data_IF_125739639375
#
_entry.id   IF_125739639375
#
_cell.length_a   1.000
_cell.length_b   1.000
_cell.length_c   1.000
_cell.angle_alpha   90.00
_cell.angle_beta   90.00
_cell.angle_gamma   90.00
#
_symmetry.space_group_name_H-M   'P 1'
#
loop_
_entity.id
_entity.type
_entity.pdbx_description
1 polymer ?
#
# COMPACT_ATOMS: atom_id res chain seq x y z
N UNK A 1 22.49 -14.15 26.08
CA UNK A 1 22.51 -14.09 24.41
C UNK A 1 21.66 -15.60 24.21
N UNK A 2 20.44 -15.87 23.95
CA UNK A 2 19.61 -16.86 23.30
C UNK A 2 19.96 -17.07 22.11
N UNK A 3 21.12 -17.74 21.23
CA UNK A 3 21.03 -18.52 19.90
C UNK A 3 19.63 -19.10 19.96
N UNK A 4 18.31 -18.18 19.45
CA UNK A 4 17.19 -18.74 18.89
C UNK A 4 17.58 -19.73 17.73
N UNK A 5 17.79 -20.85 17.46
CA UNK A 5 18.26 -21.97 16.57
C UNK A 5 17.23 -21.61 15.82
N UNK A 6 17.22 -21.70 14.54
CA UNK A 6 16.24 -21.04 13.32
C UNK A 6 15.87 -22.83 12.61
N UNK A 7 16.07 -23.31 13.56
CA UNK A 7 16.06 -25.06 12.58
C UNK A 7 14.43 -25.47 13.18
N UNK A 8 14.41 -25.46 14.62
CA UNK A 8 13.11 -26.07 14.53
C UNK A 8 12.46 -25.43 16.05
N UNK A 9 11.25 -25.62 16.32
CA UNK A 9 10.34 -24.65 17.35
C UNK A 9 10.20 -25.76 18.18
N UNK A 10 10.27 -25.93 19.69
CA UNK A 10 10.13 -26.85 20.59
C UNK A 10 9.02 -26.38 20.71
N UNK A 11 7.89 -27.56 21.32
CA UNK A 11 6.47 -27.57 21.93
C UNK A 11 5.70 -26.84 22.71
N UNK A 12 6.74 -26.04 23.42
CA UNK A 12 6.59 -24.84 24.30
C UNK A 12 6.07 -23.43 23.45
N UNK A 13 5.99 -23.59 22.02
CA UNK A 13 6.00 -22.54 21.30
C UNK A 13 4.50 -22.76 20.62
N UNK A 14 3.98 -23.49 21.08
CA UNK A 14 3.00 -24.07 20.21
C UNK A 14 3.45 -24.76 18.77
N UNK A 15 1.65 -25.20 18.39
CA UNK A 15 1.74 -25.44 17.03
C UNK A 15 2.30 -24.67 15.64
N UNK A 16 3.14 -24.69 14.85
CA UNK A 16 3.43 -24.38 13.95
C UNK A 16 2.91 -24.52 12.96
N UNK A 17 2.20 -25.52 12.40
CA UNK A 17 0.84 -25.92 11.48
C UNK A 17 -0.52 -26.31 11.90
N UNK A 18 -0.86 -25.71 11.40
CA UNK A 18 -2.81 -26.10 12.10
C UNK A 18 -3.06 -27.19 11.80
N UNK A 19 -2.48 -28.34 10.95
CA UNK A 19 -2.71 -28.98 10.21
C UNK A 19 -2.65 -30.25 11.67
N UNK A 20 -1.72 -29.99 12.18
CA UNK A 20 -1.07 -30.69 13.12
C UNK A 20 -2.25 -30.19 14.57
N UNK A 21 -2.92 -29.49 14.69
CA UNK A 21 -3.70 -29.42 16.00
C UNK A 21 -4.41 -30.95 16.01
N UNK A 22 -4.51 -30.86 17.81
CA UNK A 22 -5.34 -32.22 18.27
C UNK A 22 -7.42 -31.50 17.93
N UNK A 23 -7.38 -30.36 18.14
CA UNK A 23 -8.72 -30.08 18.51
C UNK A 23 -8.99 -28.66 17.09
N UNK A 24 -9.97 -29.11 16.25
CA UNK A 24 -9.98 -28.33 15.23
C UNK A 24 -11.36 -27.25 15.79
N UNK A 25 -11.44 -26.57 17.20
CA UNK A 25 -11.84 -25.54 17.35
C UNK A 25 -11.95 -24.07 17.16
N UNK A 26 -12.15 -23.59 17.13
CA UNK A 26 -12.51 -21.90 17.34
C UNK A 26 -11.09 -21.30 18.49
N UNK A 27 -11.53 -21.92 19.45
CA UNK A 27 -10.96 -21.94 21.00
C UNK A 27 -9.69 -22.13 20.90
N UNK A 28 -9.31 -23.32 20.04
CA UNK A 28 -7.77 -23.93 20.26
C UNK A 28 -7.31 -23.17 18.98
N UNK A 29 -7.50 -22.83 17.74
CA UNK A 29 -6.60 -21.90 17.05
C UNK A 29 -6.54 -20.78 17.98
N UNK A 30 -7.56 -20.18 18.56
CA UNK A 30 -7.01 -18.59 18.95
C UNK A 30 -6.25 -18.58 20.09
N UNK A 31 -6.25 -19.78 20.90
CA UNK A 31 -5.15 -20.00 22.38
C UNK A 31 -3.81 -20.26 21.63
N UNK A 32 -3.90 -20.96 20.49
CA UNK A 32 -2.51 -21.38 19.71
C UNK A 32 -1.53 -20.64 19.09
N UNK A 33 -2.80 -19.52 18.54
CA UNK A 33 -2.31 -18.31 17.92
C UNK A 33 -1.52 -17.01 19.09
N UNK A 34 -2.14 -16.90 20.37
CA UNK A 34 -2.18 -16.68 21.60
C UNK A 34 -0.61 -16.72 21.88
N UNK A 35 -0.45 -18.02 22.49
CA UNK A 35 0.89 -18.50 22.80
C UNK A 35 1.81 -18.46 21.91
N UNK A 36 1.77 -18.50 20.53
CA UNK A 36 2.87 -18.64 19.48
C UNK A 36 3.36 -16.96 19.34
N UNK A 37 2.16 -16.25 19.60
CA UNK A 37 2.76 -14.56 19.63
C UNK A 37 2.96 -13.62 20.96
N UNK A 38 2.67 -14.39 21.88
CA UNK A 38 3.45 -14.02 23.54
C UNK A 38 4.81 -15.07 23.67
N UNK A 39 5.46 -15.41 22.46
CA UNK A 39 6.76 -16.54 22.73
C UNK A 39 7.64 -15.68 21.13
N UNK A 40 6.72 -14.71 20.82
CA UNK A 40 7.59 -14.05 19.41
C UNK A 40 7.39 -14.22 18.17
N UNK A 41 6.35 -15.59 18.13
CA UNK A 41 6.11 -16.44 16.80
C UNK A 41 5.01 -15.70 16.04
N UNK A 42 4.95 -15.04 14.87
CA UNK A 42 3.66 -13.98 14.40
C UNK A 42 3.25 -14.80 13.57
N UNK A 43 4.13 -15.95 12.71
CA UNK A 43 4.00 -17.10 11.55
C UNK A 43 3.77 -18.15 11.81
N UNK A 44 2.08 -18.65 11.34
CA UNK A 44 1.72 -19.86 11.24
C UNK A 44 1.48 -20.69 10.41
N UNK A 45 1.75 -22.30 10.00
CA UNK A 45 0.89 -22.39 8.78
C UNK A 45 -0.35 -23.15 9.14
N UNK A 46 -0.81 -23.23 7.65
CA UNK A 46 -2.28 -24.26 7.74
C UNK A 46 -1.77 -24.68 6.26
N UNK A 47 -1.25 -25.71 6.48
CA UNK A 47 -1.12 -26.15 5.49
C UNK A 47 0.16 -25.21 4.58
N UNK A 48 -0.40 -25.24 2.88
CA UNK A 48 0.43 -23.79 2.15
C UNK A 48 0.22 -22.68 2.21
N UNK A 49 -1.35 -22.35 3.47
CA UNK A 49 -1.35 -21.30 3.90
C UNK A 49 -0.41 -20.40 5.33
N UNK A 50 -0.32 -19.29 4.52
CA UNK A 50 0.38 -18.52 5.85
C UNK A 50 -0.43 -17.73 6.66
N UNK A 51 -0.36 -17.92 8.19
CA UNK A 51 -0.97 -17.33 8.91
C UNK A 51 -0.36 -16.00 9.66
N UNK A 52 -0.14 -14.83 9.81
CA UNK A 52 0.50 -13.73 9.91
C UNK A 52 -0.20 -13.03 11.28
N UNK A 53 0.21 -12.62 12.20
CA UNK A 53 -0.29 -11.40 13.58
C UNK A 53 0.74 -10.29 13.63
N UNK A 54 0.07 -9.59 13.28
CA UNK A 54 1.04 -8.40 13.37
C UNK A 54 1.37 -7.90 14.94
N UNK A 55 2.84 -7.82 15.09
CA UNK A 55 3.20 -7.59 16.08
C UNK A 55 2.76 -6.01 16.70
N UNK A 56 2.67 -5.39 15.60
CA UNK A 56 3.14 -3.73 15.95
C UNK A 56 4.45 -3.24 16.84
N UNK A 57 5.65 -3.94 15.96
CA UNK A 57 6.88 -3.42 16.50
C UNK A 57 7.71 -4.79 15.80
N UNK A 58 9.03 -4.00 15.77
CA UNK A 58 10.02 -4.97 15.23
C UNK A 58 10.44 -5.66 15.08
N UNK A 59 10.51 -6.58 14.78
CA UNK A 59 11.41 -7.84 15.03
C UNK A 59 12.06 -8.63 14.05
N UNK A 60 13.56 -9.33 14.70
CA UNK A 60 14.74 -9.53 14.51
C UNK A 60 15.08 -10.50 13.67
N UNK A 61 13.54 -11.21 12.77
CA UNK A 61 13.59 -12.34 11.60
C UNK A 61 13.56 -12.15 10.29
N UNK A 62 13.80 -10.79 9.88
CA UNK A 62 13.96 -10.45 8.66
C UNK A 62 15.40 -10.46 7.80
N UNK A 63 16.44 -10.57 9.21
CA UNK A 63 18.03 -10.23 8.83
C UNK A 63 18.70 -11.14 7.23
N UNK A 64 19.14 -10.72 7.32
CA UNK A 64 20.41 -11.83 6.17
C UNK A 64 20.66 -13.22 6.55
N UNK A 65 20.89 -13.34 8.07
CA UNK A 65 20.93 -14.72 8.39
C UNK A 65 19.78 -15.60 8.34
N UNK A 66 18.22 -14.99 8.15
CA UNK A 66 17.55 -15.73 8.10
C UNK A 66 16.98 -15.82 6.38
N UNK A 67 17.34 -14.91 6.00
CA UNK A 67 17.28 -15.00 3.96
C UNK A 67 18.35 -16.53 3.93
N UNK A 68 19.09 -16.24 4.41
CA UNK A 68 20.15 -17.51 4.18
C UNK A 68 19.64 -19.06 4.48
N UNK A 69 18.72 -18.74 5.77
CA UNK A 69 18.51 -20.26 6.40
C UNK A 69 17.46 -20.67 5.42
N UNK A 70 16.46 -19.71 5.04
CA UNK A 70 14.98 -19.92 3.61
C UNK A 70 15.56 -20.24 2.44
N UNK A 71 16.67 -19.45 1.94
CA UNK A 71 17.37 -19.79 0.26
C UNK A 71 17.28 -21.60 0.09
N UNK A 72 16.93 -21.60 -0.92
CA UNK A 72 16.49 -23.74 -1.40
C UNK A 72 15.92 -24.16 -0.48
N UNK A 73 15.51 -23.95 -0.05
CA UNK A 73 14.88 -24.65 1.02
C UNK A 73 13.61 -25.32 1.09
N UNK A 74 12.76 -26.65 0.90
CA UNK A 74 11.33 -27.12 1.01
C UNK A 74 10.47 -26.19 1.68
N UNK A 75 8.91 -25.77 1.51
CA UNK A 75 7.84 -25.43 2.50
C UNK A 75 8.04 -26.67 3.64
N UNK A 76 7.86 -26.08 5.08
CA UNK A 76 8.16 -26.92 6.16
C UNK A 76 9.31 -27.81 6.59
N UNK A 77 10.37 -27.45 5.70
CA UNK A 77 11.66 -27.55 6.17
C UNK A 77 12.57 -26.43 7.24
N UNK A 78 11.52 -25.71 7.14
CA UNK A 78 11.95 -24.30 8.32
C UNK A 78 10.51 -23.84 9.13
N UNK A 79 10.99 -23.66 10.02
CA UNK A 79 9.41 -22.60 11.12
C UNK A 79 8.69 -21.74 10.36
N UNK A 80 7.67 -21.79 10.16
CA UNK A 80 6.95 -21.01 9.91
C UNK A 80 7.40 -19.44 9.58
N UNK A 81 7.01 -19.10 7.86
CA UNK A 81 7.72 -17.85 7.73
C UNK A 81 7.48 -16.86 6.54
N UNK A 82 7.14 -15.88 6.57
CA UNK A 82 6.83 -15.26 4.83
C UNK A 82 7.93 -15.54 3.84
N UNK A 83 9.29 -15.90 4.20
CA UNK A 83 10.34 -16.35 3.41
C UNK A 83 9.95 -17.43 2.75
N UNK A 84 9.56 -18.78 3.75
CA UNK A 84 9.39 -19.86 2.95
C UNK A 84 8.26 -19.75 2.09
N UNK A 85 7.23 -19.07 2.22
CA UNK A 85 6.50 -18.43 1.39
C UNK A 85 7.04 -18.10 -0.53
N UNK A 86 7.63 -16.76 0.00
CA UNK A 86 8.42 -16.02 -0.79
C UNK A 86 9.31 -17.19 -1.97
N UNK A 87 10.58 -18.33 -0.62
CA UNK A 87 11.04 -19.62 -1.68
C UNK A 87 10.34 -20.29 -2.30
N UNK A 88 8.90 -20.67 -1.95
CA UNK A 88 8.32 -21.82 -2.86
C UNK A 88 7.90 -21.13 -4.03
N UNK A 89 7.27 -19.51 -4.26
CA UNK A 89 7.10 -19.05 -5.59
C UNK A 89 8.14 -18.76 -6.39
N UNK A 90 9.32 -18.80 -5.15
CA UNK A 90 10.30 -18.07 -6.83
C UNK A 90 11.14 -19.58 -6.97
N UNK A 91 10.67 -20.58 -6.31
CA UNK A 91 11.26 -21.81 -6.66
C UNK A 91 10.57 -22.42 -7.87
N UNK A 92 9.04 -22.61 -7.79
CA UNK A 92 8.34 -22.86 -8.77
C UNK A 92 8.26 -21.90 -9.93
N UNK A 93 8.48 -20.64 -9.99
CA UNK A 93 8.89 -19.88 -11.00
C UNK A 93 10.74 -20.53 -11.72
N UNK A 94 11.29 -21.15 -10.94
CA UNK A 94 12.47 -21.33 -11.73
C UNK A 94 12.87 -22.76 -12.32
N UNK A 95 11.74 -24.06 -10.91
CA UNK A 95 11.65 -24.91 -11.54
C UNK A 95 11.21 -25.33 -12.61
N UNK A 96 9.86 -25.10 -12.54
CA UNK A 96 8.38 -25.35 -13.31
C UNK A 96 8.08 -24.23 -14.64
N UNK A 97 8.81 -23.40 -14.31
CA UNK A 97 8.90 -22.41 -15.51
C UNK A 97 7.54 -21.98 -15.52
N UNK A 98 6.95 -21.90 -14.43
CA UNK A 98 5.26 -21.18 -14.38
C UNK A 98 5.20 -20.22 -13.55
N UNK A 99 4.34 -19.65 -13.68
CA UNK A 99 4.19 -18.18 -13.10
C UNK A 99 3.22 -18.03 -11.96
N UNK A 100 3.60 -17.95 -10.61
CA UNK A 100 3.16 -17.66 -9.39
C UNK A 100 2.71 -17.03 -8.88
N UNK A 101 2.00 -16.79 -8.03
CA UNK A 101 0.94 -15.48 -7.17
C UNK A 101 0.84 -15.54 -6.03
N UNK A 102 1.33 -14.76 -5.18
CA UNK A 102 0.92 -14.58 -3.95
C UNK A 102 -0.41 -13.64 -3.60
N UNK A 103 -1.16 -14.08 -2.87
CA UNK A 103 -2.64 -13.79 -2.27
C UNK A 103 -2.17 -13.28 -0.74
N UNK A 104 -2.06 -11.70 -0.71
CA UNK A 104 -2.06 -11.52 0.81
C UNK A 104 -3.77 -10.72 1.04
N UNK A 105 -4.39 -11.27 2.16
CA UNK A 105 -5.88 -11.21 2.61
C UNK A 105 -5.45 -10.35 3.92
N UNK A 106 -6.41 -10.07 4.26
CA UNK A 106 -6.99 -9.11 5.39
C UNK A 106 -6.78 -7.92 6.01
N UNK A 107 -8.13 -7.36 7.48
CA UNK A 107 -7.99 -6.31 7.88
C UNK A 107 -7.04 -5.48 7.21
N UNK A 108 -7.47 -3.84 7.51
CA UNK A 108 -6.73 -2.70 7.02
C UNK A 108 -6.11 -2.81 8.78
N UNK A 109 -4.34 -2.33 8.20
CA UNK A 109 -3.82 -2.24 9.74
C UNK A 109 -3.16 -4.00 9.97
N UNK A 110 -3.35 -4.92 9.20
CA UNK A 110 -3.05 -6.53 9.39
C UNK A 110 -1.88 -6.52 9.10
N UNK A 111 -1.15 -5.73 8.25
CA UNK A 111 0.42 -5.77 8.00
C UNK A 111 0.33 -5.82 6.32
N UNK A 112 -0.82 -6.22 5.43
CA UNK A 112 -0.12 -6.68 4.39
C UNK A 112 0.59 -5.85 3.19
N UNK A 113 0.89 -4.77 3.51
CA UNK A 113 1.71 -4.25 2.87
C UNK A 113 3.18 -4.37 3.48
N UNK A 114 3.33 -4.32 4.71
CA UNK A 114 4.72 -4.79 4.95
C UNK A 114 5.26 -6.59 4.62
N UNK A 115 4.31 -6.91 4.47
CA UNK A 115 4.44 -8.24 4.21
C UNK A 115 4.58 -8.50 2.71
N UNK A 116 3.95 -7.31 1.54
CA UNK A 116 4.54 -7.14 0.12
C UNK A 116 6.04 -6.99 0.40
N UNK A 117 6.22 -5.94 0.63
CA UNK A 117 7.53 -5.51 1.28
C UNK A 117 9.22 -6.28 1.45
N UNK A 118 8.47 -7.34 2.61
CA UNK A 118 9.44 -8.59 3.04
C UNK A 118 9.38 -9.59 1.87
N UNK A 119 8.41 -9.87 1.16
CA UNK A 119 8.82 -10.69 0.34
C UNK A 119 9.69 -10.19 -1.04
N UNK A 120 9.31 -9.01 -1.31
CA UNK A 120 10.24 -8.51 -2.49
C UNK A 120 11.51 -8.34 -2.29
N UNK A 121 12.38 -8.06 -0.68
CA UNK A 121 13.21 -8.24 0.13
C UNK A 121 13.82 -9.28 0.06
N UNK A 122 13.61 -10.44 0.15
CA UNK A 122 13.39 -11.97 -0.06
C UNK A 122 13.90 -12.14 -1.20
N UNK A 123 13.33 -12.16 -2.49
CA UNK A 123 13.35 -12.28 -3.68
C UNK A 123 14.72 -11.62 -4.54
N UNK A 124 14.69 -10.35 -3.87
CA UNK A 124 15.81 -9.19 -4.15
C UNK A 124 17.22 -10.07 -3.73
N UNK A 125 17.47 -10.67 -3.03
CA UNK A 125 18.44 -11.09 -1.96
C UNK A 125 18.91 -12.59 -2.13
N UNK A 126 18.03 -13.21 -3.00
CA UNK A 126 17.77 -14.31 -3.75
C UNK A 126 19.02 -14.65 -4.61
N UNK A 127 18.37 -13.87 -5.66
CA UNK A 127 18.49 -13.36 -6.87
C UNK A 127 19.85 -12.47 -7.15
N UNK A 128 20.47 -12.47 -8.33
CA UNK A 128 22.50 -12.22 -8.69
C UNK A 128 22.43 -11.31 -7.84
N UNK A 129 23.41 -11.40 -7.29
CA UNK A 129 24.14 -9.95 -6.80
C UNK A 129 24.18 -8.29 -7.73
N UNK A 130 24.42 -8.61 -9.09
CA UNK A 130 24.57 -7.16 -9.65
C UNK A 130 23.04 -6.49 -9.74
N UNK A 131 22.02 -7.06 -9.25
CA UNK A 131 20.40 -6.32 -9.01
C UNK A 131 20.45 -5.93 -7.97
N UNK A 132 20.85 -6.35 -6.84
CA UNK A 132 20.35 -6.20 -5.70
C UNK A 132 20.56 -4.44 -5.63
N UNK A 133 20.99 -3.14 -5.60
CA UNK A 133 21.29 -2.12 -5.37
C UNK A 133 19.86 -1.28 -6.38
N UNK A 134 19.66 -2.17 -7.46
CA UNK A 134 18.53 -1.92 -8.51
C UNK A 134 16.97 -2.35 -8.23
N UNK A 135 17.52 -3.77 -7.32
CA UNK A 135 16.26 -4.38 -6.18
C UNK A 135 15.65 -3.38 -5.00
N UNK A 136 16.37 -2.39 -4.49
CA UNK A 136 16.57 -1.59 -3.41
C UNK A 136 15.83 -0.41 -4.19
N UNK A 137 16.35 0.03 -4.88
CA UNK A 137 15.54 1.59 -5.43
C UNK A 137 14.13 0.66 -5.80
N UNK A 138 13.85 0.36 -6.55
CA UNK A 138 12.34 -0.46 -7.03
C UNK A 138 11.46 -0.25 -5.76
N UNK A 139 12.22 -1.08 -4.36
CA UNK A 139 11.39 -1.20 -3.31
C UNK A 139 11.16 0.40 -2.53
N UNK A 140 12.51 1.37 -2.88
CA UNK A 140 11.93 2.23 -2.18
C UNK A 140 10.76 2.89 -3.17
N UNK A 141 11.41 3.00 -4.44
CA UNK A 141 9.94 3.57 -5.22
C UNK A 141 8.92 2.85 -5.28
N UNK A 142 8.46 1.57 -4.86
CA UNK A 142 7.29 1.10 -4.04
C UNK A 142 6.94 1.68 -3.01
N UNK A 143 7.68 1.73 -2.21
CA UNK A 143 7.40 2.67 -0.68
C UNK A 143 6.81 4.26 -0.78
N UNK A 144 7.53 4.96 -1.80
CA UNK A 144 6.89 6.16 -2.22
C UNK A 144 5.66 6.04 -2.84
N UNK A 145 5.23 4.91 -3.92
CA UNK A 145 4.58 4.78 -4.33
C UNK A 145 3.38 4.61 -3.75
N UNK A 146 3.23 3.88 -2.82
CA UNK A 146 2.57 3.96 -1.41
C UNK A 146 2.05 5.03 -0.79
N UNK A 147 2.82 5.95 -0.10
CA UNK A 147 2.92 7.20 0.38
C UNK A 147 1.44 7.71 -0.94
N UNK A 148 1.64 8.06 -2.35
CA UNK A 148 0.95 8.85 -3.48
C UNK A 148 -0.15 7.94 -2.94
N UNK A 149 0.15 6.65 -3.05
CA UNK A 149 -1.90 5.90 -3.34
C UNK A 149 -2.71 6.29 -2.52
N UNK A 150 -2.04 6.08 -0.83
CA UNK A 150 -2.70 6.34 0.45
C UNK A 150 -3.10 7.21 0.13
N UNK A 151 -2.34 8.66 -0.25
CA UNK A 151 -3.25 9.78 -0.15
C UNK A 151 -3.79 9.64 -1.41
N UNK A 152 -4.60 9.58 -2.32
CA UNK A 152 -5.22 9.46 -3.15
C UNK A 152 -6.30 8.41 -3.27
N UNK A 153 -6.23 6.71 -2.59
CA UNK A 153 -6.99 5.78 -2.51
C UNK A 153 -7.22 5.14 -1.29
N UNK A 154 -7.04 6.10 0.41
CA UNK A 154 -7.20 5.65 1.46
C UNK A 154 -8.39 7.04 1.63
N UNK A 155 -9.20 6.48 2.76
CA UNK A 155 -9.97 7.77 3.29
C UNK A 155 -9.90 6.77 4.98
N UNK A 156 -10.34 7.62 5.76
CA UNK A 156 -11.09 7.51 7.23
C UNK A 156 -12.31 6.74 6.69
N UNK A 157 -12.64 5.81 7.83
CA UNK A 157 -13.86 4.80 8.02
C UNK A 157 -13.98 5.12 9.54
N UNK A 158 -15.60 4.50 10.14
CA UNK A 158 -15.49 4.27 11.43
C UNK A 158 -14.58 3.18 11.92
N UNK A 159 -14.33 2.57 11.21
CA UNK A 159 -13.26 1.69 12.00
C UNK A 159 -11.73 1.41 11.85
N UNK A 160 -11.39 2.38 11.09
CA UNK A 160 -9.71 2.54 10.63
C UNK A 160 -9.64 4.07 9.88
N UNK A 161 -8.92 4.82 10.56
CA UNK A 161 -8.20 6.50 9.93
C UNK A 161 -7.82 6.55 8.40
N UNK A 162 -7.12 4.60 7.85
CA UNK A 162 -6.35 5.28 7.00
C UNK A 162 -6.73 3.82 6.21
N UNK A 163 -7.84 3.68 5.71
CA UNK A 163 -8.44 2.90 4.69
C UNK A 163 -8.31 2.52 4.12
N UNK A 164 -7.48 1.24 2.90
CA UNK A 164 -7.58 1.44 1.72
C UNK A 164 -8.85 0.95 0.85
N UNK A 165 -9.20 1.88 -0.04
CA UNK A 165 -10.24 1.59 -0.95
C UNK A 165 -10.00 1.02 -2.48
N UNK A 166 -9.13 0.51 -2.49
CA UNK A 166 -8.43 -0.39 -3.40
C UNK A 166 -7.74 -1.28 -3.57
N UNK A 167 -7.24 -2.63 -4.22
CA UNK A 167 -6.74 -3.13 -3.98
C UNK A 167 -5.79 -3.06 -4.70
N UNK A 168 -4.54 -3.71 -4.79
CA UNK A 168 -3.10 -3.38 -5.32
C UNK A 168 -2.39 -4.75 -5.93
N UNK A 169 -2.75 -5.03 -7.18
CA UNK A 169 -1.39 -6.08 -7.24
C UNK A 169 -0.61 -6.03 -8.07
N UNK A 170 0.89 -6.39 -8.28
CA UNK A 170 2.04 -6.23 -8.14
C UNK A 170 2.24 -7.33 -9.55
N UNK A 171 3.49 -7.65 -10.21
CA UNK A 171 3.70 -8.52 -11.96
C UNK A 171 5.25 -7.74 -11.12
N UNK A 172 5.77 -9.10 -10.97
CA UNK A 172 7.36 -9.18 -11.08
C UNK A 172 7.47 -9.97 -12.11
N UNK A 173 8.25 -9.22 -13.50
CA UNK A 173 8.50 -9.75 -14.37
C UNK A 173 10.14 -10.63 -14.04
N UNK A 174 10.77 -11.60 -14.65
CA UNK A 174 12.12 -12.32 -14.51
C UNK A 174 12.38 -12.68 -15.71
N UNK A 175 13.49 -12.80 -16.27
CA UNK A 175 14.16 -12.95 -17.16
C UNK A 175 13.96 -14.51 -17.51
N UNK A 176 15.13 -15.11 -18.72
CA UNK A 176 15.53 -16.81 -18.62
C UNK A 176 16.02 -16.99 -17.55
N UNK A 177 17.03 -16.03 -16.90
CA UNK A 177 18.19 -17.09 -15.72
C UNK A 177 17.06 -16.39 -14.67
N UNK A 178 15.86 -15.79 -14.71
CA UNK A 178 15.10 -15.73 -13.25
C UNK A 178 15.41 -14.68 -12.54
N UNK A 179 16.26 -13.98 -12.95
CA UNK A 179 16.61 -12.28 -12.48
C UNK A 179 15.32 -11.67 -12.74
N UNK A 180 15.35 -10.96 -11.74
CA UNK A 180 14.20 -9.62 -11.88
C UNK A 180 14.50 -8.83 -12.55
N UNK A 181 13.56 -8.48 -14.13
CA UNK A 181 13.81 -7.52 -15.19
C UNK A 181 13.11 -6.35 -14.61
N UNK A 182 11.82 -6.67 -14.46
CA UNK A 182 10.80 -5.50 -14.49
C UNK A 182 9.38 -5.42 -13.43
N UNK A 183 8.53 -5.03 -13.45
CA UNK A 183 6.81 -5.52 -12.92
C UNK A 183 6.19 -4.25 -13.64
N UNK A 184 4.64 -4.38 -13.12
CA UNK A 184 4.19 -3.57 -13.24
C UNK A 184 3.18 -3.56 -11.97
N UNK A 185 2.60 -2.44 -11.15
CA UNK A 185 1.81 -1.98 -10.23
C UNK A 185 -0.04 -1.81 -10.98
N UNK A 186 -0.92 -2.99 -10.67
CA UNK A 186 -1.64 -2.71 -11.01
C UNK A 186 -2.77 -1.87 -10.11
N UNK A 187 -4.12 -0.98 -9.92
CA UNK A 187 -4.71 -0.91 -8.89
C UNK A 187 -6.07 -1.32 -9.30
N UNK A 188 -6.63 -1.99 -8.84
CA UNK A 188 -8.10 -2.24 -8.87
C UNK A 188 -8.98 -2.17 -7.81
N UNK A 189 -10.53 -1.67 -8.42
CA UNK A 189 -11.46 -1.63 -7.45
C UNK A 189 -11.61 -0.23 -6.75
N UNK A 190 -11.07 0.68 -7.12
CA UNK A 190 -11.22 1.95 -6.18
C UNK A 190 -12.54 2.79 -6.06
N UNK A 191 -12.94 2.59 -4.91
CA UNK A 191 -14.17 2.87 -4.57
C UNK A 191 -14.26 4.60 -4.96
N UNK A 192 -14.63 5.01 -6.29
CA UNK A 192 -15.14 5.98 -7.22
C UNK A 192 -16.14 7.03 -6.17
N UNK A 193 -17.22 6.29 -6.30
CA UNK A 193 -18.46 6.74 -5.02
C UNK A 193 -17.92 7.07 -3.93
N UNK A 194 -16.84 7.21 -3.71
CA UNK A 194 -16.71 8.05 -1.97
C UNK A 194 -16.03 8.77 -2.47
N UNK A 195 -16.24 9.58 -3.72
CA UNK A 195 -15.32 11.13 -4.09
C UNK A 195 -17.04 11.68 -4.09
N UNK A 196 -17.90 11.56 -4.48
CA UNK A 196 -19.30 12.33 -4.18
C UNK A 196 -20.24 11.90 -2.70
N UNK A 197 -19.78 10.85 -1.90
CA UNK A 197 -20.91 10.91 -1.02
C UNK A 197 -19.90 9.82 0.28
N UNK A 198 -20.43 10.64 1.25
CA UNK A 198 -19.44 9.72 2.58
C UNK A 198 -20.41 9.19 3.50
N UNK A 199 -20.51 8.48 4.17
CA UNK A 199 -21.28 8.03 5.68
C UNK A 199 -20.73 9.19 6.73
N UNK A 200 -21.54 9.94 7.53
CA UNK A 200 -21.42 10.17 8.68
C UNK A 200 -20.53 9.45 9.33
N UNK A 201 -19.26 10.60 9.60
CA UNK A 201 -18.27 9.85 10.60
C UNK A 201 -16.91 9.61 9.82
N UNK A 202 -17.49 9.50 8.50
CA UNK A 202 -15.99 9.22 7.35
C UNK A 202 -15.55 10.35 6.49
N UNK A 203 -14.49 10.50 5.97
CA UNK A 203 -13.93 11.24 5.19
C UNK A 203 -13.83 11.07 3.70
N UNK A 204 -13.54 12.00 2.79
CA UNK A 204 -13.73 11.34 1.44
C UNK A 204 -11.86 10.69 1.38
N UNK A 205 -10.81 10.92 0.50
CA UNK A 205 -9.93 10.63 0.29
C UNK A 205 -8.45 11.54 0.61
N UNK A 206 -8.01 11.40 1.59
CA UNK A 206 -7.00 12.29 1.96
C UNK A 206 -6.26 13.35 0.98
N UNK A 207 -6.02 13.02 0.34
CA UNK A 207 -5.75 14.19 -1.06
C UNK A 207 -6.46 15.03 -1.60
N UNK A 208 -7.59 15.41 -0.83
CA UNK A 208 -8.71 16.37 -0.48
C UNK A 208 -8.30 17.65 0.16
N UNK A 209 -8.12 16.79 1.59
CA UNK A 209 -7.61 17.57 2.80
C UNK A 209 -5.76 18.05 3.01
N UNK A 210 -5.19 16.85 2.59
CA UNK A 210 -4.07 17.51 2.51
C UNK A 210 -3.51 18.41 1.57
N UNK A 211 -4.25 18.74 0.11
CA UNK A 211 -4.44 20.36 -0.39
C UNK A 211 -4.58 21.26 0.14
N UNK A 212 -5.87 21.27 0.52
CA UNK A 212 -6.20 21.92 1.63
C UNK A 212 -5.59 22.64 3.08
N UNK A 213 -5.09 21.55 3.51
CA UNK A 213 -4.40 22.05 4.86
C UNK A 213 -3.13 21.72 4.16
N UNK A 214 -2.26 21.29 3.64
CA UNK A 214 -0.94 21.34 3.25
C UNK A 214 -0.41 22.29 1.88
N UNK A 215 -1.19 22.80 1.21
CA UNK A 215 -0.43 23.90 0.34
C UNK A 215 -0.72 25.12 1.41
N UNK A 216 -0.10 25.96 0.98
CA UNK A 216 0.40 27.28 0.84
C UNK A 216 -0.33 28.39 0.11
N UNK A 217 -0.30 28.00 -0.84
CA UNK A 217 -0.74 28.97 -1.98
C UNK A 217 -2.09 28.25 -2.91
N UNK A 218 -2.99 28.47 -1.98
CA UNK A 218 -4.55 27.67 -2.40
C UNK A 218 -5.22 28.71 -3.30
N UNK A 219 -4.57 29.94 -3.27
CA UNK A 219 -5.32 31.27 -4.43
C UNK A 219 -5.16 30.72 -6.34
N UNK A 220 -3.85 29.72 -6.01
CA UNK A 220 -3.85 29.05 -7.37
C UNK A 220 -4.91 28.42 -8.16
N UNK A 221 -5.21 27.55 -6.55
CA UNK A 221 -6.50 26.97 -7.31
C UNK A 221 -8.14 27.33 -6.57
N UNK A 222 -8.20 28.48 -6.18
CA UNK A 222 -9.12 29.40 -6.50
C UNK A 222 -9.80 28.90 -5.02
N UNK A 223 -8.74 27.73 -3.65
CA UNK A 223 -9.37 26.94 -2.89
C UNK A 223 -9.25 27.99 -1.70
N UNK A 224 -9.57 27.86 -0.58
CA UNK A 224 -9.50 28.01 0.78
C UNK A 224 -9.49 27.42 1.84
N UNK A 225 -8.91 27.19 3.03
CA UNK A 225 -8.86 26.83 4.03
C UNK A 225 -9.90 25.85 4.95
N UNK A 226 -11.28 26.52 4.45
CA UNK A 226 -12.15 26.01 5.06
C UNK A 226 -12.89 24.72 4.36
N UNK A 227 -12.78 23.81 4.63
CA UNK A 227 -13.33 22.10 4.38
C UNK A 227 -14.67 22.19 3.99
N UNK A 228 -15.40 22.84 5.00
CA UNK A 228 -16.75 22.93 5.47
C UNK A 228 -17.25 23.66 3.70
N UNK A 229 -16.58 24.21 3.28
CA UNK A 229 -17.16 25.13 2.28
C UNK A 229 -17.63 24.29 0.70
N UNK A 230 -16.88 23.41 1.23
CA UNK A 230 -16.75 22.33 0.09
C UNK A 230 -17.99 20.69 0.11
N UNK A 231 -18.86 20.97 -0.65
CA UNK A 231 -19.60 19.97 -0.35
C UNK A 231 -19.16 18.36 -0.90
N UNK A 232 -18.04 17.79 -1.46
CA UNK A 232 -17.38 17.14 -1.29
C UNK A 232 -16.42 16.23 -0.53
N UNK A 233 -16.42 17.33 0.57
CA UNK A 233 -15.59 16.39 1.86
C UNK A 233 -16.16 17.20 3.09
N UNK A 234 -17.38 17.72 3.02
CA UNK A 234 -18.12 18.23 4.60
C UNK A 234 -19.11 16.97 4.82
N UNK A 235 -19.79 16.34 3.75
CA UNK A 235 -20.57 15.32 3.99
C UNK A 235 -20.75 14.53 5.32
N UNK A 236 -19.59 14.26 5.45
CA UNK A 236 -19.07 12.93 6.83
C UNK A 236 -19.38 14.21 7.77
N UNK A 237 -19.17 15.28 7.83
CA UNK A 237 -19.24 15.75 9.32
C UNK A 237 -17.98 15.80 9.77
N UNK A 238 -16.48 15.36 9.40
CA UNK A 238 -15.06 14.95 10.13
C UNK A 238 -13.99 15.50 9.31
N UNK A 239 -14.40 16.69 8.53
CA UNK A 239 -12.90 17.60 8.43
C UNK A 239 -11.61 17.28 8.88
N UNK A 240 -11.81 17.20 10.20
CA UNK A 240 -10.81 17.73 10.63
C UNK A 240 -10.30 16.09 11.48
N UNK A 241 -9.40 15.63 11.44
CA UNK A 241 -8.73 14.46 12.68
C UNK A 241 -7.83 14.47 13.41
N UNK A 242 -7.93 14.74 14.83
CA UNK A 242 -6.63 14.64 15.83
C UNK A 242 -5.69 13.98 15.35
N UNK A 243 -5.86 12.75 15.09
CA UNK A 243 -4.66 11.72 14.70
C UNK A 243 -4.17 11.65 13.22
N UNK A 244 -4.32 12.62 12.66
CA UNK A 244 -4.06 12.88 11.17
C UNK A 244 -3.91 14.21 10.88
N UNK A 245 -2.27 14.38 10.57
CA UNK A 245 -1.23 15.51 10.17
C UNK A 245 -1.47 15.61 8.40
N UNK A 246 -2.58 16.25 7.90
CA UNK A 246 -2.60 16.40 6.78
C UNK A 246 -2.09 17.37 6.00
N UNK A 247 -1.26 18.56 6.67
CA UNK A 247 -0.29 19.47 6.20
C UNK A 247 0.81 18.38 5.86
N UNK A 248 1.44 17.95 6.75
CA UNK A 248 2.80 16.89 6.96
C UNK A 248 2.97 16.04 6.08
N UNK A 249 1.72 15.22 6.18
CA UNK A 249 1.16 14.12 4.97
C UNK A 249 1.42 15.10 3.69
N UNK A 250 1.18 16.04 3.24
CA UNK A 250 0.86 16.58 1.55
C UNK A 250 2.56 17.06 1.62
N UNK A 251 3.18 17.05 2.35
CA UNK A 251 4.84 17.31 2.11
C UNK A 251 5.36 16.24 1.65
N UNK A 252 5.04 14.91 2.44
CA UNK A 252 5.63 13.92 1.88
C UNK A 252 4.93 12.95 0.64
N UNK A 253 3.56 13.04 0.45
CA UNK A 253 3.41 13.17 -1.06
C UNK A 253 4.26 14.13 -2.03
N UNK A 254 4.15 15.76 -1.80
CA UNK A 254 5.30 16.18 -2.69
C UNK A 254 6.35 15.60 -2.48
N UNK A 255 6.98 15.00 -1.74
CA UNK A 255 8.26 14.10 -1.83
C UNK A 255 8.37 13.37 -2.19
N UNK A 256 7.34 12.27 -2.44
CA UNK A 256 7.15 10.71 -3.32
C UNK A 256 7.27 10.95 -4.45
N UNK A 257 6.18 12.41 -4.82
CA UNK A 257 6.55 12.40 -6.33
C UNK A 257 7.51 12.35 -7.02
N UNK A 258 8.30 13.30 -6.88
CA UNK A 258 9.54 13.71 -6.75
C UNK A 258 10.38 12.74 -7.32
N UNK A 259 10.25 11.90 -6.29
CA UNK A 259 11.08 10.77 -5.61
C UNK A 259 11.24 9.29 -7.06
N UNK A 260 9.59 9.36 -7.11
CA UNK A 260 8.93 8.48 -8.30
C UNK A 260 9.64 9.02 -9.71
N UNK A 261 9.28 10.51 -9.55
CA UNK A 261 9.96 11.12 -10.59
C UNK A 261 9.22 11.88 -11.80
N UNK A 262 8.33 12.38 -10.94
CA UNK A 262 7.31 13.17 -11.53
C UNK A 262 7.66 14.44 -12.04
N UNK A 263 7.36 15.27 -12.69
CA UNK A 263 8.10 16.47 -13.32
C UNK A 263 7.09 17.57 -12.22
N UNK A 264 7.35 18.71 -12.22
CA UNK A 264 6.80 19.67 -11.34
C UNK A 264 5.50 20.06 -11.90
N UNK A 265 5.40 19.84 -13.06
CA UNK A 265 4.31 20.38 -14.09
C UNK A 265 3.31 19.57 -14.17
N UNK A 266 3.63 17.94 -14.15
CA UNK A 266 2.34 16.75 -14.05
C UNK A 266 2.18 16.93 -12.28
N UNK A 267 2.77 17.26 -11.14
CA UNK A 267 2.72 17.33 -9.87
C UNK A 267 1.38 18.76 -10.02
N UNK A 268 1.75 20.15 -10.57
CA UNK A 268 0.78 21.03 -10.49
C UNK A 268 -0.55 20.63 -11.14
N UNK A 269 -0.66 19.58 -12.24
CA UNK A 269 -1.86 19.21 -12.96
C UNK A 269 -2.46 18.16 -11.98
N UNK A 270 -1.80 18.05 -11.31
CA UNK A 270 -2.56 16.32 -10.58
C UNK A 270 -3.74 17.64 -9.23
N UNK A 271 -2.70 18.26 -8.65
CA UNK A 271 -3.26 18.86 -7.85
C UNK A 271 -4.35 19.88 -8.35
N UNK A 272 -4.12 20.42 -9.27
CA UNK A 272 -5.31 21.23 -10.60
C UNK A 272 -6.67 20.32 -10.34
N UNK A 273 -6.14 19.13 -10.72
CA UNK A 273 -7.58 18.43 -10.53
C UNK A 273 -8.07 18.02 -9.59
N UNK A 274 -7.24 17.98 -8.51
CA UNK A 274 -8.05 17.67 -7.25
C UNK A 274 -9.13 19.34 -6.87
N UNK A 275 -8.66 19.88 -7.27
CA UNK A 275 -9.19 21.33 -6.62
C UNK A 275 -10.22 21.10 -7.76
N UNK A 276 -10.41 20.92 -8.49
CA UNK A 276 -11.36 21.07 -9.63
C UNK A 276 -12.43 20.34 -9.30
N UNK A 277 -12.47 19.24 -9.08
CA UNK A 277 -13.50 18.19 -8.17
C UNK A 277 -14.12 18.87 -7.32
N UNK A 278 -13.12 19.73 -5.94
CA UNK A 278 -13.63 20.09 -5.13
C UNK A 278 -14.78 21.24 -5.58
N UNK A 279 -14.29 22.00 -6.62
CA UNK A 279 -15.62 23.00 -7.56
C UNK A 279 -16.67 22.60 -8.03
N UNK A 280 -16.58 21.52 -8.49
CA UNK A 280 -17.78 20.89 -9.47
C UNK A 280 -19.21 21.00 -8.97
N UNK A 281 -18.92 20.93 -7.60
CA UNK A 281 -20.12 21.09 -6.71
C UNK A 281 -20.88 22.11 -6.85
N UNK A 282 -20.12 23.33 -6.28
CA UNK A 282 -20.37 24.49 -6.60
C UNK A 282 -20.56 25.23 -7.82
N UNK A 283 -19.64 24.80 -8.72
CA UNK A 283 -20.41 25.01 -10.16
C UNK A 283 -21.53 24.59 -10.50
N UNK A 284 -22.03 23.50 -10.66
CA UNK A 284 -23.80 22.40 -10.67
C UNK A 284 -24.67 23.48 -9.82
N UNK A 285 -24.10 24.16 -8.63
CA UNK A 285 -25.23 24.83 -7.99
C UNK A 285 -25.43 26.24 -8.34
N UNK A 286 -24.41 26.90 -8.84
CA UNK A 286 -24.16 28.11 -9.35
C UNK A 286 -24.59 28.43 -10.55
N UNK A 287 -24.70 27.51 -11.68
CA UNK A 287 -25.16 27.20 -12.58
C UNK A 287 -26.66 26.92 -12.82
N UNK A 288 -27.33 26.21 -11.45
CA UNK A 288 -28.68 26.46 -11.58
C UNK A 288 -29.28 27.44 -10.83
N UNK A 289 -28.22 28.66 -10.64
CA UNK A 289 -28.62 30.06 -9.69
C UNK A 289 -28.03 30.97 -11.07
N UNK A 290 -27.73 30.70 -12.19
CA UNK A 290 -27.51 32.13 -13.04
C UNK A 290 -26.12 32.93 -12.71
N UNK A 291 -25.12 32.62 -11.68
CA UNK A 291 -24.16 33.19 -11.43
C UNK A 291 -22.84 32.55 -11.81
N UNK A 292 -22.43 33.31 -13.42
CA UNK A 292 -20.85 32.61 -13.37
C UNK A 292 -20.12 34.20 -13.69
N UNK A 293 -18.63 34.25 -13.23
CA UNK A 293 -17.99 35.11 -13.35
C UNK A 293 -16.48 35.07 -13.02
N UNK A 294 -16.48 33.28 -12.54
CA UNK A 294 -14.55 32.82 -11.58
C UNK A 294 -14.71 31.49 -11.89
N UNK A 295 -15.54 30.71 -12.36
CA UNK A 295 -14.92 29.13 -12.89
C UNK A 295 -14.46 29.05 -13.92
N UNK A 296 -14.61 29.36 -14.97
CA UNK A 296 -14.63 29.88 -16.25
C UNK A 296 -12.91 29.66 -16.68
N UNK A 297 -12.06 29.77 -15.42
CA UNK A 297 -10.78 29.97 -15.47
C UNK A 297 -9.83 28.37 -15.68
N UNK A 298 -10.10 27.80 -14.89
CA UNK A 298 -9.79 26.44 -14.32
C UNK A 298 -10.37 25.41 -15.17
N UNK A 299 -11.36 25.74 -15.47
CA UNK A 299 -11.71 24.22 -16.63
C UNK A 299 -11.33 25.35 -18.07
N UNK A 300 -11.08 26.16 -18.37
CA UNK A 300 -10.19 26.27 -19.47
C UNK A 300 -8.82 25.74 -19.26
N UNK A 301 -8.22 26.31 -18.34
CA UNK A 301 -7.00 25.73 -17.96
C UNK A 301 -6.53 23.64 -18.57
N UNK A 302 -7.65 23.25 -17.30
CA UNK A 302 -8.02 22.02 -17.65
C UNK A 302 -8.31 21.35 -18.77
N UNK A 303 -8.91 21.95 -20.47
CA UNK A 303 -9.03 21.72 -21.00
C UNK A 303 -7.82 21.73 -22.14
N UNK A 304 -7.22 23.04 -22.06
CA UNK A 304 -5.79 22.97 -22.54
C UNK A 304 -5.13 21.95 -22.26
N UNK A 305 -4.66 21.28 -20.84
CA UNK A 305 -3.31 20.39 -20.46
C UNK A 305 -4.11 18.53 -20.33
N UNK A 306 -5.57 18.60 -20.56
CA UNK A 306 -5.96 17.36 -20.49
C UNK A 306 -5.85 16.46 -21.57
N UNK A 307 -5.24 16.97 -23.18
CA UNK A 307 -4.34 16.44 -24.23
C UNK A 307 -3.51 15.33 -23.18
N UNK A 308 -2.95 15.50 -22.38
CA UNK A 308 -1.95 14.36 -21.51
C UNK A 308 -2.61 13.50 -20.37
N UNK A 309 -2.79 12.58 -21.75
CA UNK A 309 -2.95 11.30 -20.33
C UNK A 309 -2.06 10.68 -19.57
N UNK A 310 -1.74 10.97 -18.62
CA UNK A 310 -0.09 11.02 -17.81
C UNK A 310 -0.33 10.31 -16.53
N UNK A 311 -1.98 10.34 -15.92
CA UNK A 311 -1.70 10.50 -14.21
C UNK A 311 -1.46 8.55 -14.21
N UNK A 312 -1.91 7.64 -15.00
CA UNK A 312 -2.27 6.49 -14.49
C UNK A 312 -1.08 5.67 -15.78
N UNK A 313 -0.44 6.58 -16.68
CA UNK A 313 0.57 5.49 -17.41
C UNK A 313 1.88 5.31 -16.80
N UNK A 314 2.59 6.42 -15.81
CA UNK A 314 3.71 6.48 -15.46
C UNK A 314 4.22 5.40 -14.03
N UNK A 315 2.81 5.63 -13.09
CA UNK A 315 2.80 4.68 -12.12
C UNK A 315 2.76 3.39 -12.89
N UNK A 316 2.33 2.68 -13.71
CA UNK A 316 2.09 1.39 -14.17
C UNK A 316 3.46 0.52 -14.66
N UNK A 317 4.64 0.66 -14.99
CA UNK A 317 5.78 0.17 -15.28
C UNK A 317 7.11 1.05 -14.61
N UNK A 318 7.73 -0.07 -14.31
CA UNK A 318 9.13 -0.24 -14.04
C UNK A 318 10.07 -1.32 -14.38
N UNK A 319 11.35 -0.88 -14.87
CA UNK A 319 12.69 -1.58 -15.37
C UNK A 319 13.68 -1.71 -14.71
N UNK A 320 14.16 -2.71 -14.69
CA UNK A 320 15.49 -3.16 -14.15
C UNK A 320 16.75 -2.90 -14.93
N UNK A 321 16.42 -1.72 -15.99
CA UNK A 321 17.78 -1.65 -17.07
C UNK A 321 18.40 -0.15 -17.04
#
# INVERSE_FOLDING_TARGET
>A
MATNSIEHEGPDMGVGDFVLLSDITMDAFVKNLQLRFEKGRIYTYIGEVLVSVNPYRDLPIYGPEYIKSYKGREMFERPAHIFALAEAAYRTLKQRSLNSCIVISGESGSGKTEASKIILRYIAAVTNVSNQAEIQRISNILIQTNVILEAFGNSRTNRNDNSSRFGKYMDLHFDYKFDPIGGKIQHYLLEKSRVVKQQLGERNFHSFYQLLYGENNLQEYGLNHKAEDYYYINQGNCCKVPKIDDKNDYQQVKQAFKIVGFTQDEISIIWKIVAAILHLVSFYNRLSKNKLTKCTFILQSLKRDCKSSMLFARIRRFSFQ
#
